data_IF_200490279467
#
_entry.id   IF_200490279467
#
_cell.length_a   1.000
_cell.length_b   1.000
_cell.length_c   1.000
_cell.angle_alpha   90.00
_cell.angle_beta   90.00
_cell.angle_gamma   90.00
#
_symmetry.space_group_name_H-M   'P 1'
#
loop_
_entity.id
_entity.type
_entity.pdbx_description
1 polymer ?
#
# COMPACT_ATOMS: atom_id res chain seq x y z
N UNK A 1 2.92 32.60 -3.47
CA UNK A 1 3.16 31.14 -2.60
C UNK A 1 2.94 29.74 -3.07
N UNK A 2 4.18 29.12 -2.93
CA UNK A 2 3.55 27.66 -3.49
C UNK A 2 3.09 26.84 -2.27
N UNK A 3 1.64 26.30 -2.73
CA UNK A 3 1.31 25.61 -1.86
C UNK A 3 1.91 24.02 -1.63
N UNK A 4 2.40 23.87 -0.07
CA UNK A 4 2.53 22.62 0.11
C UNK A 4 1.74 21.58 -0.27
N UNK A 5 2.19 20.68 -0.78
CA UNK A 5 1.52 19.31 -1.15
C UNK A 5 1.68 18.26 -0.38
N UNK A 6 2.03 18.50 0.29
CA UNK A 6 2.55 17.34 1.73
C UNK A 6 1.35 17.10 2.52
N UNK A 7 0.87 15.56 2.34
CA UNK A 7 -0.34 15.35 3.47
C UNK A 7 0.06 15.31 4.68
N UNK A 8 -1.00 16.03 5.54
CA UNK A 8 -0.73 15.84 6.53
C UNK A 8 -0.40 14.38 7.30
N UNK A 9 0.06 14.08 8.20
CA UNK A 9 0.93 12.92 8.78
C UNK A 9 0.23 12.89 10.36
N UNK A 10 -0.37 11.55 10.58
CA UNK A 10 -1.07 11.21 11.75
C UNK A 10 0.02 10.99 12.74
N UNK A 11 -0.66 11.31 14.28
CA UNK A 11 0.84 10.90 15.47
C UNK A 11 1.15 9.58 15.18
N UNK A 12 -0.01 8.86 15.24
CA UNK A 12 0.67 7.40 15.24
C UNK A 12 1.64 6.90 14.41
N UNK A 13 1.71 7.44 12.94
CA UNK A 13 2.09 7.15 11.65
C UNK A 13 3.61 7.68 12.17
N UNK A 14 3.84 8.91 12.89
CA UNK A 14 5.07 9.68 13.01
C UNK A 14 5.36 8.87 14.50
N UNK A 15 5.20 8.23 15.24
CA UNK A 15 4.94 7.36 16.29
C UNK A 15 5.85 6.37 15.77
N UNK A 16 5.38 5.50 14.62
CA UNK A 16 5.71 4.28 14.20
C UNK A 16 6.90 4.36 13.80
N UNK A 17 7.62 5.90 12.90
CA UNK A 17 8.15 5.93 11.85
C UNK A 17 9.73 6.05 12.55
N UNK A 18 9.26 6.78 14.15
CA UNK A 18 10.29 7.31 15.04
C UNK A 18 10.65 6.09 15.74
N UNK A 19 10.40 5.33 15.75
CA UNK A 19 10.39 3.77 16.54
C UNK A 19 10.91 2.86 15.60
N UNK A 20 10.49 2.57 14.38
CA UNK A 20 11.22 1.81 13.46
C UNK A 20 12.54 2.56 13.46
N UNK A 21 13.09 3.59 13.61
CA UNK A 21 14.34 4.49 13.08
C UNK A 21 15.34 4.54 14.61
N UNK A 22 14.81 4.64 15.74
CA UNK A 22 15.52 4.56 17.21
C UNK A 22 15.35 2.68 17.89
N UNK A 23 14.77 2.06 17.16
CA UNK A 23 14.83 0.72 17.36
C UNK A 23 14.17 -0.04 18.73
N UNK A 24 12.84 1.15 19.07
CA UNK A 24 12.42 0.58 20.25
C UNK A 24 11.09 1.67 20.50
N UNK A 25 10.40 1.35 21.70
CA UNK A 25 9.13 2.43 22.14
C UNK A 25 9.49 3.32 22.50
N UNK A 26 9.21 4.95 21.81
CA UNK A 26 9.39 6.01 21.97
C UNK A 26 9.16 6.94 23.36
N UNK A 27 9.28 7.23 24.19
CA UNK A 27 8.62 7.86 25.11
C UNK A 27 9.19 9.88 24.54
N UNK A 28 8.19 10.51 24.99
CA UNK A 28 8.52 12.14 24.50
C UNK A 28 10.04 12.69 24.77
N UNK A 29 10.61 12.21 25.80
CA UNK A 29 12.02 12.37 26.05
C UNK A 29 13.05 12.10 25.24
N UNK A 30 12.84 10.38 25.01
CA UNK A 30 13.95 9.86 23.83
C UNK A 30 13.56 10.39 22.52
N UNK A 31 12.82 11.20 22.06
CA UNK A 31 12.38 11.35 20.78
C UNK A 31 13.14 13.12 20.68
N UNK A 32 13.03 13.91 21.71
CA UNK A 32 13.73 15.16 21.98
C UNK A 32 15.31 15.06 22.24
N UNK A 33 15.77 13.83 22.85
CA UNK A 33 17.46 13.68 23.12
C UNK A 33 17.60 13.27 21.68
N UNK A 34 17.22 12.55 20.69
CA UNK A 34 17.70 11.75 19.88
C UNK A 34 17.45 12.36 18.36
N UNK A 35 16.32 12.99 18.21
CA UNK A 35 15.92 13.49 16.76
C UNK A 35 15.81 15.02 16.49
N UNK A 36 16.79 15.54 16.05
CA UNK A 36 17.04 16.82 15.46
C UNK A 36 16.04 17.28 14.56
N UNK A 37 15.75 16.57 13.56
CA UNK A 37 14.86 17.37 12.37
C UNK A 37 13.82 16.06 12.01
N UNK A 38 12.81 16.35 11.45
CA UNK A 38 11.52 15.36 11.06
C UNK A 38 11.12 16.10 9.57
N UNK A 39 11.52 15.60 8.27
CA UNK A 39 11.18 16.12 7.41
C UNK A 39 9.85 15.62 6.31
N UNK A 40 8.57 15.52 6.07
CA UNK A 40 7.56 15.16 5.78
C UNK A 40 8.07 15.08 3.98
N UNK A 41 7.70 14.27 3.35
CA UNK A 41 8.10 14.23 1.61
C UNK A 41 6.68 13.11 1.47
N UNK A 42 5.68 13.79 0.14
CA UNK A 42 4.53 13.10 -0.12
C UNK A 42 4.29 11.29 -0.07
N UNK A 43 5.97 10.50 -0.02
CA UNK A 43 6.03 9.34 -0.27
C UNK A 43 7.10 8.64 1.38
N UNK A 44 7.85 9.85 1.44
CA UNK A 44 8.31 9.31 2.58
C UNK A 44 8.87 10.03 3.78
N UNK A 45 9.14 9.39 5.16
CA UNK A 45 9.38 10.73 6.16
C UNK A 45 11.21 10.31 6.23
N UNK A 46 11.53 11.89 6.15
CA UNK A 46 12.99 11.42 6.52
C UNK A 46 13.46 12.22 8.08
N UNK A 47 14.20 11.62 8.97
CA UNK A 47 14.38 11.52 10.22
C UNK A 47 15.60 11.86 10.54
N UNK A 48 16.20 12.79 10.64
CA UNK A 48 17.73 13.61 11.11
C UNK A 48 17.82 13.39 12.75
N UNK A 49 18.72 12.64 12.55
CA UNK A 49 19.22 11.76 14.14
C UNK A 49 20.37 13.69 14.39
N UNK A 50 20.17 13.82 15.93
CA UNK A 50 21.57 14.45 16.32
C UNK A 50 22.66 14.05 16.42
N UNK A 51 23.19 12.66 16.34
CA UNK A 51 24.32 11.93 15.86
C UNK A 51 25.06 12.36 14.10
N UNK A 52 24.11 13.12 13.74
CA UNK A 52 24.25 13.05 11.98
C UNK A 52 23.25 12.10 10.98
N UNK A 53 23.40 11.37 11.74
CA UNK A 53 22.34 10.41 10.60
C UNK A 53 20.99 10.42 10.03
N UNK A 54 20.88 10.08 9.11
CA UNK A 54 19.45 10.00 8.44
C UNK A 54 19.14 8.65 8.29
N UNK A 55 17.86 8.47 8.47
CA UNK A 55 16.81 7.46 8.16
C UNK A 55 15.49 7.77 7.54
N UNK A 56 15.66 7.24 6.28
CA UNK A 56 14.52 7.44 5.56
C UNK A 56 13.35 6.59 5.83
N UNK A 57 11.92 6.78 5.84
CA UNK A 57 10.94 5.63 6.20
C UNK A 57 10.01 5.60 5.07
N UNK A 58 9.87 4.96 3.98
CA UNK A 58 8.44 5.09 3.38
C UNK A 58 7.31 5.04 3.85
N UNK A 59 6.66 6.21 3.77
CA UNK A 59 5.35 6.29 4.35
C UNK A 59 4.43 5.61 3.64
N UNK A 60 3.71 4.47 4.80
CA UNK A 60 3.02 3.49 4.63
C UNK A 60 1.63 4.41 4.53
N UNK A 61 1.15 4.47 3.20
CA UNK A 61 -0.44 5.05 3.33
C UNK A 61 -1.75 4.37 4.29
N UNK A 62 -1.33 4.46 5.42
CA UNK A 62 -2.37 4.53 6.06
C UNK A 62 -3.26 5.73 4.96
N UNK A 63 -4.15 5.80 3.84
CA UNK A 63 -4.48 6.73 3.60
C UNK A 63 -5.88 7.22 3.33
N UNK A 64 -6.33 8.39 2.88
CA UNK A 64 -7.86 8.11 3.30
C UNK A 64 -8.70 7.03 3.48
N UNK A 65 -9.93 7.01 4.31
CA UNK A 65 -10.56 6.03 4.06
C UNK A 65 -11.02 5.54 2.97
N UNK A 66 -10.19 4.37 2.48
CA UNK A 66 -10.88 3.50 0.77
C UNK A 66 -9.57 3.39 0.25
N UNK A 67 -8.44 3.92 0.57
CA UNK A 67 -6.96 3.53 0.11
C UNK A 67 -6.08 2.51 0.79
N UNK A 68 -5.88 1.72 -0.15
CA UNK A 68 -4.83 0.41 0.28
C UNK A 68 -3.44 0.42 -0.74
N UNK A 69 -2.79 -0.49 -0.20
CA UNK A 69 -1.15 -0.56 -1.01
C UNK A 69 -1.75 -0.74 -2.31
N UNK A 70 -3.06 -1.23 -2.68
CA UNK A 70 -3.31 -1.78 -3.97
C UNK A 70 -4.42 -0.66 -5.01
N UNK A 71 -4.35 0.50 -4.30
CA UNK A 71 -5.28 1.50 -5.00
C UNK A 71 -4.58 2.09 -6.31
N UNK A 72 -5.49 2.02 -7.17
CA UNK A 72 -4.52 2.39 -8.57
C UNK A 72 -3.84 1.02 -9.35
N UNK A 73 -3.89 -0.23 -8.72
CA UNK A 73 -2.78 -0.89 -9.03
C UNK A 73 -3.14 -2.59 -9.83
N UNK A 74 -4.84 -2.41 -9.74
CA UNK A 74 -5.21 -3.83 -9.88
C UNK A 74 -6.06 -3.60 -11.10
N UNK A 75 -5.81 -4.62 -12.03
CA UNK A 75 -6.13 -4.22 -13.52
C UNK A 75 -7.22 -5.90 -13.82
N UNK A 76 -7.95 -5.77 -14.35
CA UNK A 76 -8.68 -6.75 -15.11
C UNK A 76 -8.10 -7.58 -16.21
N UNK A 77 -7.73 -8.69 -16.27
CA UNK A 77 -7.05 -9.53 -16.85
C UNK A 77 -7.79 -10.08 -18.07
N UNK A 78 -9.64 -9.79 -18.03
CA UNK A 78 -10.19 -10.00 -19.09
C UNK A 78 -10.14 -8.77 -20.09
N UNK A 79 -10.52 -7.69 -19.66
CA UNK A 79 -10.23 -6.69 -20.47
C UNK A 79 -9.39 -5.70 -20.34
N UNK A 80 -8.71 -5.61 -19.70
CA UNK A 80 -7.39 -4.82 -19.91
C UNK A 80 -7.85 -3.42 -18.84
N UNK A 81 -8.72 -3.43 -18.08
CA UNK A 81 -9.84 -2.09 -17.77
C UNK A 81 -8.90 -1.86 -16.05
N UNK A 82 -9.51 -1.49 -15.64
CA UNK A 82 -8.76 -0.48 -14.11
C UNK A 82 -9.88 -1.54 -13.25
N UNK A 83 -9.86 -2.44 -12.27
CA UNK A 83 -10.45 -2.71 -11.26
C UNK A 83 -10.65 -2.04 -9.97
N UNK A 84 -12.14 -1.23 -9.57
CA UNK A 84 -12.24 -0.67 -8.60
C UNK A 84 -12.86 -1.40 -7.11
N UNK A 85 -12.23 -0.96 -6.07
CA UNK A 85 -12.50 -1.45 -4.64
C UNK A 85 -14.33 -0.89 -4.07
N UNK A 86 -14.74 -1.75 -4.16
CA UNK A 86 -16.23 -1.28 -3.63
C UNK A 86 -16.72 -2.28 -2.46
N UNK A 87 -17.91 -2.24 -1.93
CA UNK A 87 -18.48 -3.13 -0.33
C UNK A 87 -19.41 -3.97 -1.65
N UNK A 88 -19.63 -5.13 -0.90
CA UNK A 88 -20.36 -5.88 -1.62
C UNK A 88 -21.64 -6.63 -0.64
N UNK A 89 -22.94 -6.46 -1.14
CA UNK A 89 -23.91 -7.15 0.03
C UNK A 89 -24.08 -6.40 0.82
N UNK A 90 -24.77 -7.03 2.03
CA UNK A 90 -25.48 -6.23 3.19
C UNK A 90 -23.87 -6.25 4.32
N UNK A 91 -23.34 -7.25 4.47
CA UNK A 91 -22.35 -7.44 5.31
C UNK A 91 -20.79 -5.96 5.10
N UNK A 92 -20.99 -5.71 3.94
CA UNK A 92 -19.90 -4.76 3.32
C UNK A 92 -18.40 -4.99 2.92
N UNK A 93 -18.94 -6.58 2.50
CA UNK A 93 -17.54 -7.51 2.18
C UNK A 93 -16.81 -6.41 1.28
N UNK A 94 -15.69 -6.14 1.44
CA UNK A 94 -14.69 -5.50 0.37
C UNK A 94 -14.54 -6.58 -0.45
N UNK A 95 -14.76 -6.06 -2.31
CA UNK A 95 -14.37 -6.55 -3.36
C UNK A 95 -13.17 -5.96 -3.91
N UNK A 96 -12.97 -6.32 -5.04
CA UNK A 96 -12.54 -5.95 -6.19
C UNK A 96 -13.00 -5.98 -7.72
N UNK A 97 -13.79 -5.21 -8.57
CA UNK A 97 -14.79 -5.24 -9.53
C UNK A 97 -13.89 -4.52 -10.54
N UNK A 98 -14.23 -5.14 -11.91
CA UNK A 98 -13.76 -4.03 -13.26
C UNK A 98 -14.53 -3.17 -13.76
N UNK A 99 -13.88 -2.07 -13.62
CA UNK A 99 -15.10 -0.54 -13.66
C UNK A 99 -15.59 -0.76 -15.07
N UNK A 100 -15.57 -1.53 -15.60
CA UNK A 100 -16.61 -1.86 -16.98
C UNK A 100 -17.87 -2.94 -16.53
N UNK A 101 -19.39 -2.22 -16.86
CA UNK A 101 -20.40 -2.71 -17.10
C UNK A 101 -20.02 -4.43 -17.18
N UNK A 102 -21.03 -5.50 -16.34
CA UNK A 102 -21.03 -6.60 -16.68
C UNK A 102 -21.47 -6.88 -17.55
N UNK A 103 -22.03 -6.28 -18.72
CA UNK A 103 -21.98 -6.47 -20.40
C UNK A 103 -21.33 -6.60 -21.24
N UNK A 104 -20.13 -5.46 -20.60
CA UNK A 104 -18.60 -5.54 -21.38
C UNK A 104 -17.63 -6.51 -20.70
N UNK A 105 -17.93 -6.83 -19.40
CA UNK A 105 -16.63 -7.20 -18.93
C UNK A 105 -17.19 -8.71 -18.03
N UNK A 106 -17.68 -9.73 -17.53
CA UNK A 106 -17.69 -11.11 -16.76
C UNK A 106 -16.59 -11.40 -15.83
N UNK A 107 -15.47 -10.74 -15.52
CA UNK A 107 -14.82 -10.74 -14.63
C UNK A 107 -15.45 -11.15 -13.08
N UNK A 108 -15.11 -12.04 -12.97
CA UNK A 108 -15.68 -12.50 -11.10
C UNK A 108 -14.86 -11.55 -10.37
N UNK A 109 -15.40 -11.12 -9.44
CA UNK A 109 -15.37 -10.10 -7.96
C UNK A 109 -14.44 -10.62 -7.86
N UNK A 110 -12.88 -10.58 -7.12
CA UNK A 110 -12.25 -10.91 -6.33
C UNK A 110 -12.21 -10.30 -4.90
N UNK A 111 -12.85 -10.85 -3.89
CA UNK A 111 -12.80 -10.50 -2.25
C UNK A 111 -11.44 -10.19 -2.10
N UNK A 112 -11.35 -8.96 -1.35
CA UNK A 112 -10.08 -8.68 -1.05
C UNK A 112 -9.55 -9.50 -0.19
N UNK A 113 -9.84 -10.23 0.71
CA UNK A 113 -9.05 -11.20 1.79
C UNK A 113 -8.82 -12.41 0.64
N UNK A 114 -8.55 -12.52 -0.63
CA UNK A 114 -7.99 -13.41 -1.54
C UNK A 114 -7.28 -12.57 -2.11
N UNK A 115 -7.15 -11.16 -2.31
CA UNK A 115 -5.56 -10.56 -2.97
C UNK A 115 -5.15 -10.10 -1.79
N UNK A 116 -5.43 -10.36 -0.60
CA UNK A 116 -4.56 -10.14 0.78
C UNK A 116 -3.22 -11.53 0.70
N UNK A 117 -4.50 -12.70 0.62
CA UNK A 117 -3.48 -13.87 0.74
C UNK A 117 -2.81 -13.84 -0.27
N UNK A 118 -3.19 -13.66 -1.81
CA UNK A 118 -2.31 -13.92 -2.63
C UNK A 118 -0.62 -13.03 -2.24
N UNK A 119 -1.21 -12.11 -2.31
CA UNK A 119 0.21 -11.18 -1.69
C UNK A 119 0.99 -11.38 -0.66
N UNK A 120 0.48 -11.79 0.63
CA UNK A 120 0.90 -12.53 1.04
C UNK A 120 1.87 -13.72 0.96
N UNK A 121 1.16 -14.20 0.22
CA UNK A 121 1.93 -15.94 -0.13
C UNK A 121 2.94 -15.29 -1.05
N UNK A 122 2.78 -14.32 -1.77
CA UNK A 122 4.28 -14.09 -2.94
C UNK A 122 4.93 -12.81 -2.22
N UNK A 123 4.73 -12.22 -1.39
CA UNK A 123 5.87 -11.04 -1.24
C UNK A 123 6.00 -11.04 0.47
N UNK A 124 5.11 -12.06 1.04
CA UNK A 124 5.82 -12.14 2.54
C UNK A 124 4.71 -11.23 3.40
N UNK A 125 4.86 -11.21 5.09
CA UNK A 125 4.55 -10.12 6.02
C UNK A 125 4.27 -8.80 5.69
N UNK A 126 5.20 -8.00 5.04
CA UNK A 126 5.28 -7.20 4.55
C UNK A 126 4.84 -6.57 3.13
N UNK A 127 3.76 -7.31 2.44
CA UNK A 127 3.81 -6.99 1.65
C UNK A 127 2.92 -5.88 1.12
N UNK A 128 2.64 -5.01 1.91
CA UNK A 128 1.79 -3.72 1.52
C UNK A 128 2.87 -2.62 1.12
N UNK A 129 4.22 -2.75 2.06
CA UNK A 129 5.54 -1.88 1.17
C UNK A 129 5.94 -2.25 -0.24
N UNK A 130 6.00 -3.70 0.01
CA UNK A 130 6.11 -4.20 -1.22
C UNK A 130 5.13 -3.94 -2.16
N UNK A 131 4.30 -3.99 -2.02
CA UNK A 131 3.10 -3.79 -3.06
C UNK A 131 3.44 -2.09 -3.95
N UNK A 132 3.71 -1.13 -2.98
CA UNK A 132 4.00 0.23 -3.21
C UNK A 132 5.25 0.10 -3.96
N UNK A 133 6.51 -0.41 -3.56
CA UNK A 133 7.77 -0.63 -3.90
C UNK A 133 7.87 -1.19 -5.07
N UNK A 134 7.84 -2.25 -5.41
CA UNK A 134 8.40 -3.20 -6.25
C UNK A 134 7.66 -3.67 -7.40
N UNK A 135 6.05 -3.70 -6.76
CA UNK A 135 4.91 -4.21 -7.71
C UNK A 135 4.35 -2.72 -8.36
N UNK A 136 4.52 -3.05 -10.29
CA UNK A 136 3.69 -2.14 -11.20
C UNK A 136 2.58 -2.14 -11.60
N UNK A 137 2.15 -3.76 -11.49
CA UNK A 137 0.39 -3.71 -11.53
C UNK A 137 0.05 -5.11 -10.95
N UNK A 138 -1.13 -5.44 -10.63
CA UNK A 138 -1.55 -6.67 -10.24
C UNK A 138 -2.73 -7.25 -11.25
N UNK A 139 -2.46 -8.22 -12.12
CA UNK A 139 -3.68 -8.25 -13.09
C UNK A 139 -4.52 -9.13 -12.61
N UNK A 140 -5.46 -9.31 -12.61
CA UNK A 140 -6.94 -10.29 -11.81
C UNK A 140 -7.50 -11.02 -13.22
N UNK A 141 -7.64 -12.04 -13.34
CA UNK A 141 -8.42 -12.99 -14.04
C UNK A 141 -9.05 -13.96 -12.99
N UNK A 142 -10.16 -14.64 -13.82
CA UNK A 142 -11.21 -15.56 -12.86
C UNK A 142 -10.43 -16.75 -12.13
N UNK A 143 -9.01 -17.15 -12.83
CA UNK A 143 -8.21 -18.26 -12.17
C UNK A 143 -7.29 -18.03 -11.40
N UNK A 144 -6.76 -16.25 -11.85
CA UNK A 144 -5.23 -16.06 -11.19
C UNK A 144 -5.14 -14.74 -10.37
N UNK A 145 -4.05 -14.32 -9.94
CA UNK A 145 -3.64 -13.06 -9.97
C UNK A 145 -2.48 -12.82 -10.23
N UNK A 146 -1.58 -12.40 -10.99
CA UNK A 146 -0.22 -12.08 -11.31
C UNK A 146 -0.02 -10.36 -10.95
N UNK A 147 1.19 -10.78 -9.98
CA UNK A 147 1.88 -9.77 -9.58
C UNK A 147 2.85 -9.27 -10.45
N UNK A 148 3.14 -8.31 -11.12
CA UNK A 148 3.85 -7.86 -12.13
C UNK A 148 4.95 -6.76 -11.73
N UNK A 149 5.94 -7.17 -11.83
CA UNK A 149 7.17 -6.29 -10.94
C UNK A 149 7.44 -5.04 -12.19
N UNK A 150 8.06 -4.15 -11.23
CA UNK A 150 8.67 -3.41 -11.83
C UNK A 150 9.83 -3.84 -12.85
N UNK A 151 10.30 -4.49 -12.86
CA UNK A 151 11.40 -5.33 -13.04
C UNK A 151 11.72 -6.07 -14.45
N UNK A 152 9.99 -6.52 -14.53
CA UNK A 152 9.37 -7.01 -15.96
C UNK A 152 9.29 -8.76 -15.05
N UNK A 153 9.27 -8.85 -13.62
CA UNK A 153 9.18 -10.13 -13.13
C UNK A 153 7.73 -10.18 -13.08
N UNK A 154 7.03 -11.82 -13.24
CA UNK A 154 5.61 -11.97 -12.76
C UNK A 154 5.71 -12.79 -12.02
N UNK A 155 4.74 -12.78 -10.73
CA UNK A 155 4.28 -13.46 -9.77
C UNK A 155 3.28 -14.13 -10.31
N UNK A 156 2.72 -15.50 -9.91
CA UNK A 156 1.23 -15.85 -10.38
C UNK A 156 0.88 -16.38 -9.09
N UNK A 157 -0.65 -16.49 -8.32
CA UNK A 157 -1.21 -16.80 -7.48
C UNK A 157 -2.52 -17.15 -7.96
N UNK A 158 -2.97 -18.93 -7.84
CA UNK A 158 -4.00 -19.47 -8.54
C UNK A 158 -5.34 -19.23 -6.78
N UNK A 159 -6.28 -18.41 -7.86
CA UNK A 159 -7.59 -18.23 -7.26
C UNK A 159 -8.06 -19.75 -6.59
N UNK A 160 -8.90 -19.83 -5.31
CA UNK A 160 -9.66 -21.12 -4.72
C UNK A 160 -10.82 -21.08 -5.87
#
# INVERSE_FOLDING_TARGET
MKQCECRPIWETELTAASETVLGGSIDESAFSKEIQQVTLYSDRIEVSLLNGNRKSIIRQFSGRRGQNAFTNKVWCGSCGCKCERDNYGKKKRKIWCCSQPRTQCQMKRLPESELLEAAESLLGENFQARVSADIDRVVVSDTQVDFEYKNGTVKTWQRK
#
